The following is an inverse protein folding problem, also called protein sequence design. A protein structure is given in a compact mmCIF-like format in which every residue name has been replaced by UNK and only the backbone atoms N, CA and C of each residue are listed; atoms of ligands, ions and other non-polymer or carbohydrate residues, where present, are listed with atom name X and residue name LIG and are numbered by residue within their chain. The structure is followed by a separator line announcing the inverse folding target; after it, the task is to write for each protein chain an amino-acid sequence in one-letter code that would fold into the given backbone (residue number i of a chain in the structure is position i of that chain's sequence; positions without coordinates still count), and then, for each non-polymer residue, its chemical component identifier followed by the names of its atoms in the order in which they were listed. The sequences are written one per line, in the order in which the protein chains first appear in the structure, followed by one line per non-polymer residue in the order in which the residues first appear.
data_IF_083824742875
#
_entry.id   IF_083824742875
#
_cell.length_a   1.000
_cell.length_b   1.000
_cell.length_c   1.000
_cell.angle_alpha   90.00
_cell.angle_beta   90.00
_cell.angle_gamma   90.00
#
_symmetry.space_group_name_H-M   'P 1'
#
loop_
_entity.id
_entity.type
_entity.pdbx_description
1 polymer ?
#
# COMPACT_ATOMS: atom_id res chain seq x y z
N UNK A 1 -45.24 8.58 60.00
CA UNK A 1 -43.60 9.11 60.81
C UNK A 1 -42.74 8.18 60.82
N UNK A 2 -41.44 8.26 60.01
CA UNK A 2 -40.33 7.43 59.67
C UNK A 2 -40.12 7.94 58.17
N UNK A 3 -39.42 8.44 57.98
CA UNK A 3 -37.97 9.06 57.76
C UNK A 3 -37.12 8.46 56.57
N UNK A 4 -37.01 9.50 55.59
CA UNK A 4 -36.01 9.46 54.14
C UNK A 4 -34.89 9.37 54.89
N UNK A 5 -34.48 8.24 54.51
CA UNK A 5 -32.72 7.87 54.34
C UNK A 5 -32.21 8.42 53.21
N UNK A 6 -31.38 9.66 53.26
CA UNK A 6 -30.37 9.62 52.32
C UNK A 6 -29.48 9.26 52.42
N UNK A 7 -29.30 8.55 51.25
CA UNK A 7 -27.44 8.31 51.30
C UNK A 7 -26.50 9.08 50.87
N UNK A 8 -25.01 8.91 51.49
CA UNK A 8 -24.39 10.05 51.16
C UNK A 8 -23.52 10.14 50.04
N UNK A 9 -22.87 11.18 49.60
CA UNK A 9 -22.40 11.05 48.27
C UNK A 9 -20.95 10.74 48.48
N UNK A 10 -20.36 9.47 47.80
CA UNK A 10 -18.75 9.51 48.04
C UNK A 10 -18.37 10.23 46.71
N UNK A 11 -17.35 11.18 47.21
CA UNK A 11 -16.20 11.87 46.39
C UNK A 11 -14.90 10.96 46.10
N UNK A 12 -15.16 10.91 44.87
CA UNK A 12 -14.59 10.21 43.84
C UNK A 12 -13.08 11.12 43.69
N UNK A 13 -12.38 10.80 44.19
CA UNK A 13 -10.85 11.06 44.31
C UNK A 13 -9.84 10.56 42.74
N UNK A 14 -9.59 11.72 41.97
CA UNK A 14 -8.95 11.30 41.01
C UNK A 14 -7.55 11.52 41.05
N UNK A 15 -6.55 10.56 41.22
CA UNK A 15 -4.97 10.55 41.20
C UNK A 15 -4.64 10.79 40.27
N UNK A 16 -3.49 11.71 40.49
CA UNK A 16 -2.63 12.10 38.99
C UNK A 16 -1.62 10.81 38.65
N UNK A 17 -1.69 11.11 37.61
CA UNK A 17 -0.76 10.32 36.53
C UNK A 17 0.93 10.25 37.31
N UNK A 18 1.55 8.93 37.16
CA UNK A 18 2.67 9.15 37.88
C UNK A 18 3.39 9.66 36.01
N UNK A 19 4.28 10.62 36.04
CA UNK A 19 5.42 11.11 35.31
C UNK A 19 6.91 10.91 35.69
N UNK A 20 6.77 9.83 34.44
CA UNK A 20 7.84 8.69 33.75
C UNK A 20 9.07 9.93 33.34
N UNK A 21 10.08 10.05 34.03
CA UNK A 21 11.35 10.54 33.99
C UNK A 21 12.18 9.64 32.41
N UNK A 22 12.73 10.26 31.67
CA UNK A 22 13.30 9.67 30.77
C UNK A 22 14.77 9.79 31.34
N UNK A 23 15.40 8.84 31.36
CA UNK A 23 17.05 9.07 31.91
C UNK A 23 17.46 9.19 30.34
N UNK A 24 18.42 10.51 30.67
CA UNK A 24 19.73 10.56 30.00
C UNK A 24 20.87 9.54 30.03
N UNK A 25 20.97 8.99 29.37
CA UNK A 25 22.45 7.76 29.22
C UNK A 25 23.21 8.66 28.89
N UNK A 26 24.12 8.30 30.33
CA UNK A 26 25.46 9.29 30.62
C UNK A 26 26.29 8.01 30.86
N UNK A 27 26.82 7.23 29.77
CA UNK A 27 28.18 6.73 30.08
C UNK A 27 28.95 6.72 31.58
N UNK A 28 29.04 5.30 31.97
CA UNK A 28 29.98 4.99 32.46
C UNK A 28 29.91 3.18 33.00
N UNK A 29 31.01 2.61 32.55
CA UNK A 29 31.33 1.41 31.93
C UNK A 29 32.12 0.85 33.55
N UNK A 30 31.46 0.08 33.86
CA UNK A 30 32.19 -0.97 34.99
C UNK A 30 31.06 -2.60 35.17
N UNK A 31 31.27 -3.35 33.86
CA UNK A 31 30.87 -4.35 34.59
C UNK A 31 31.62 -5.40 34.22
N UNK A 32 32.17 -6.34 34.91
CA UNK A 32 33.40 -7.29 35.27
C UNK A 32 32.46 -8.56 34.64
N UNK A 33 32.73 -8.42 33.67
CA UNK A 33 32.30 -9.81 32.64
C UNK A 33 33.37 -10.06 31.68
N UNK A 34 35.03 -11.04 31.83
CA UNK A 34 35.59 -11.99 31.02
C UNK A 34 35.19 -12.37 29.87
N UNK A 35 33.82 -12.40 29.26
CA UNK A 35 33.36 -12.38 27.65
C UNK A 35 34.11 -12.48 26.89
N UNK A 36 34.03 -13.71 26.43
CA UNK A 36 35.14 -13.35 24.87
C UNK A 36 34.89 -11.62 24.17
N UNK A 37 35.89 -11.02 23.97
CA UNK A 37 35.73 -10.08 23.42
C UNK A 37 35.52 -10.12 21.57
N UNK A 38 34.76 -9.68 21.26
CA UNK A 38 34.24 -9.73 19.93
C UNK A 38 35.17 -8.85 19.25
N UNK A 39 35.88 -8.97 18.50
CA UNK A 39 36.62 -7.68 17.76
C UNK A 39 35.78 -6.65 16.93
N UNK A 40 35.48 -6.05 17.67
CA UNK A 40 34.72 -4.55 16.91
C UNK A 40 35.42 -4.04 15.96
N UNK A 41 35.22 -4.57 14.63
CA UNK A 41 36.00 -4.12 13.25
C UNK A 41 35.29 -2.88 13.16
N UNK A 42 35.80 -1.96 12.98
CA UNK A 42 35.24 -0.65 12.63
C UNK A 42 34.88 -0.97 11.31
N UNK A 43 33.38 -0.30 11.04
CA UNK A 43 32.54 -1.08 9.85
C UNK A 43 32.96 0.23 9.23
N UNK A 44 34.18 0.48 8.62
CA UNK A 44 33.86 1.82 7.41
C UNK A 44 32.41 1.89 6.84
N UNK A 45 32.25 2.92 6.60
CA UNK A 45 30.67 2.95 5.93
C UNK A 45 31.05 2.81 4.51
N UNK A 46 30.17 1.79 3.82
CA UNK A 46 30.09 1.06 2.67
C UNK A 46 29.69 2.76 1.45
N UNK A 47 31.46 3.09 0.63
CA UNK A 47 31.12 3.90 -0.14
C UNK A 47 30.12 4.02 -1.01
N UNK A 48 29.27 5.02 -1.04
CA UNK A 48 28.18 5.45 -1.65
C UNK A 48 28.15 5.04 -3.26
N UNK A 49 28.20 4.14 -4.12
CA UNK A 49 28.07 3.96 -4.97
C UNK A 49 27.28 5.16 -5.73
N UNK A 50 27.98 5.62 -6.38
CA UNK A 50 27.17 7.27 -7.31
C UNK A 50 26.51 6.47 -8.29
N UNK A 51 24.98 6.15 -7.78
CA UNK A 51 24.75 6.14 -8.97
C UNK A 51 24.44 7.13 -9.97
N UNK A 52 24.60 6.75 -11.94
CA UNK A 52 24.54 8.19 -12.64
C UNK A 52 23.07 8.33 -12.91
N UNK A 53 23.09 9.30 -12.76
CA UNK A 53 21.92 10.48 -12.95
C UNK A 53 20.84 9.83 -14.00
N UNK A 54 21.58 9.46 -15.35
CA UNK A 54 21.06 9.15 -16.79
C UNK A 54 20.08 8.35 -16.40
N UNK A 55 19.65 7.10 -16.08
CA UNK A 55 18.64 6.26 -15.86
C UNK A 55 17.47 7.06 -14.93
N UNK A 56 17.66 7.90 -14.01
CA UNK A 56 16.56 8.60 -13.36
C UNK A 56 15.56 9.36 -14.30
N UNK A 57 16.00 10.17 -15.53
CA UNK A 57 15.45 11.29 -16.00
C UNK A 57 14.61 10.80 -16.87
N UNK A 58 14.99 9.15 -17.96
CA UNK A 58 13.99 8.15 -18.28
C UNK A 58 12.84 8.06 -17.77
N UNK A 59 13.36 7.24 -16.41
CA UNK A 59 11.94 6.83 -15.43
C UNK A 59 11.24 8.01 -14.65
N UNK A 60 11.96 9.34 -15.42
CA UNK A 60 10.32 10.32 -14.94
C UNK A 60 9.64 10.86 -15.78
N UNK A 61 10.39 11.04 -17.15
CA UNK A 61 9.33 11.25 -17.78
C UNK A 61 7.79 10.21 -17.93
N UNK A 62 7.95 8.76 -18.39
CA UNK A 62 7.32 8.12 -18.42
C UNK A 62 6.23 8.04 -17.06
N UNK A 63 6.74 8.33 -16.04
CA UNK A 63 5.87 8.45 -15.02
C UNK A 63 5.07 9.90 -14.81
N UNK A 64 5.45 10.94 -15.66
CA UNK A 64 4.83 12.30 -15.72
C UNK A 64 3.45 11.74 -17.04
N UNK A 65 4.15 11.04 -17.78
CA UNK A 65 3.10 11.00 -18.92
C UNK A 65 2.00 10.07 -18.35
N UNK A 66 2.36 9.05 -17.33
CA UNK A 66 0.94 7.96 -16.83
C UNK A 66 0.38 8.94 -16.45
N UNK A 67 1.15 10.10 -15.23
CA UNK A 67 0.16 11.27 -14.14
C UNK A 67 -0.76 11.62 -15.23
N UNK A 68 -0.97 12.40 -16.27
CA UNK A 68 -1.22 13.16 -17.16
C UNK A 68 -2.24 11.67 -18.03
N UNK A 69 -1.95 10.66 -18.50
CA UNK A 69 -3.06 9.88 -18.60
C UNK A 69 -4.15 9.65 -17.61
N UNK A 70 -3.76 9.94 -16.51
CA UNK A 70 -4.71 8.80 -15.03
C UNK A 70 -5.63 10.62 -14.94
N UNK A 71 -4.80 11.49 -15.17
CA UNK A 71 -5.86 12.57 -14.56
C UNK A 71 -6.73 12.93 -15.82
N UNK A 72 -6.45 12.15 -16.87
CA UNK A 72 -7.41 12.97 -18.05
C UNK A 72 -8.94 11.67 -18.52
N UNK A 73 -8.49 10.68 -17.55
CA UNK A 73 -9.49 9.41 -17.36
C UNK A 73 -10.38 9.92 -16.35
N UNK A 74 -11.94 9.74 -16.88
CA UNK A 74 -12.85 9.36 -16.18
C UNK A 74 -12.95 8.98 -14.55
N UNK A 75 -13.45 9.01 -13.19
CA UNK A 75 -13.32 8.29 -12.07
C UNK A 75 -14.14 6.90 -12.21
N UNK A 76 -14.72 6.79 -12.76
CA UNK A 76 -15.99 5.39 -13.28
C UNK A 76 -14.23 4.22 -14.23
N UNK A 77 -13.82 5.20 -14.89
CA UNK A 77 -12.49 4.29 -15.93
C UNK A 77 -11.59 4.02 -15.19
N UNK A 78 -11.04 4.65 -14.13
CA UNK A 78 -10.00 4.71 -12.64
C UNK A 78 -10.62 3.56 -12.07
N UNK A 79 -12.13 3.51 -11.76
CA UNK A 79 -11.97 2.12 -10.89
C UNK A 79 -12.38 0.47 -11.75
N UNK A 80 -12.66 0.97 -13.06
CA UNK A 80 -12.49 -0.18 -13.60
C UNK A 80 -10.91 -0.81 -13.93
N UNK A 81 -10.27 0.33 -14.32
CA UNK A 81 -8.38 0.17 -14.40
C UNK A 81 -7.83 -0.34 -13.10
N UNK A 82 -8.50 -0.09 -12.35
CA UNK A 82 -8.23 -0.34 -10.94
C UNK A 82 -8.59 -1.83 -11.06
N UNK A 83 -9.43 -2.41 -10.94
CA UNK A 83 -10.07 -3.79 -10.78
C UNK A 83 -9.41 -4.74 -11.73
N UNK A 84 -8.87 -4.24 -13.19
CA UNK A 84 -7.96 -4.83 -14.32
C UNK A 84 -6.57 -5.11 -13.79
N UNK A 85 -6.33 -3.90 -13.70
CA UNK A 85 -4.50 -3.96 -12.87
C UNK A 85 -4.41 -4.78 -11.86
N UNK A 86 -5.38 -5.24 -10.88
CA UNK A 86 -5.46 -6.40 -9.64
C UNK A 86 -5.68 -7.87 -10.35
N UNK A 87 -6.83 -7.76 -11.42
CA UNK A 87 -6.49 -8.68 -11.58
C UNK A 87 -5.74 -9.42 -12.49
N UNK A 88 -4.97 -8.68 -13.32
CA UNK A 88 -3.50 -9.03 -13.55
C UNK A 88 -2.45 -9.11 -12.85
N UNK A 89 -2.35 -8.51 -11.73
CA UNK A 89 -1.20 -8.58 -10.50
C UNK A 89 -1.88 -10.24 -10.01
N UNK A 90 -2.93 -10.17 -10.01
CA UNK A 90 -3.29 -11.96 -9.65
C UNK A 90 -2.78 -13.16 -10.27
N UNK A 91 -2.10 -12.92 -11.70
CA UNK A 91 -2.56 -13.44 -12.68
C UNK A 91 -0.46 -13.88 -12.53
N UNK A 92 -0.02 -12.69 -12.57
CA UNK A 92 1.67 -12.54 -12.53
C UNK A 92 2.00 -13.31 -10.95
N UNK A 93 1.61 -13.27 -9.97
CA UNK A 93 1.28 -14.37 -9.12
C UNK A 93 1.22 -15.65 -8.90
N UNK A 94 0.46 -16.13 -10.08
CA UNK A 94 0.20 -17.23 -10.31
C UNK A 94 0.89 -18.11 -11.37
N UNK A 95 1.57 -16.91 -12.20
CA UNK A 95 2.84 -17.13 -13.08
C UNK A 95 3.81 -17.63 -12.40
N UNK A 96 4.55 -16.86 -11.38
CA UNK A 96 5.44 -16.97 -10.42
C UNK A 96 5.44 -17.97 -9.89
N UNK A 97 4.26 -18.67 -9.34
CA UNK A 97 4.06 -19.87 -8.63
C UNK A 97 4.52 -20.84 -9.09
N UNK A 98 3.26 -21.14 -10.36
CA UNK A 98 4.18 -21.98 -11.68
C UNK A 98 5.36 -22.15 -12.11
N UNK A 99 6.38 -20.87 -11.63
CA UNK A 99 7.83 -20.72 -11.79
C UNK A 99 7.52 -20.53 -13.87
N UNK A 100 6.61 -20.38 -14.49
CA UNK A 100 6.76 -19.82 -15.53
C UNK A 100 7.55 -18.25 -15.47
N UNK A 101 8.19 -18.02 -17.04
CA UNK A 101 8.61 -16.97 -16.41
C UNK A 101 7.95 -15.78 -16.89
N UNK A 102 8.23 -14.85 -15.98
CA UNK A 102 7.96 -13.60 -15.63
C UNK A 102 8.57 -12.60 -15.84
N UNK A 103 8.28 -11.26 -15.83
CA UNK A 103 9.19 -10.47 -15.32
C UNK A 103 8.62 -9.66 -13.99
N UNK A 104 9.54 -9.62 -13.14
CA UNK A 104 9.54 -9.12 -11.63
C UNK A 104 9.65 -7.24 -11.48
N UNK A 105 10.30 -6.91 -12.33
CA UNK A 105 9.96 -5.40 -12.62
C UNK A 105 8.02 -5.28 -12.59
N UNK A 106 7.42 -6.22 -13.43
CA UNK A 106 5.79 -5.71 -13.65
C UNK A 106 5.25 -5.53 -12.00
N UNK A 107 5.25 -6.25 -11.40
CA UNK A 107 4.70 -6.69 -9.73
C UNK A 107 4.71 -5.21 -9.36
N UNK A 108 6.22 -4.28 -9.35
CA UNK A 108 6.29 -3.18 -8.81
C UNK A 108 5.73 -1.65 -9.82
N UNK A 109 5.56 -2.06 -10.85
CA UNK A 109 5.37 -1.06 -11.79
C UNK A 109 3.79 -1.04 -11.82
N UNK A 110 2.98 -2.28 -11.79
CA UNK A 110 1.62 -2.29 -11.58
C UNK A 110 1.20 -1.67 -10.40
N UNK A 111 1.36 -2.25 -8.99
CA UNK A 111 1.30 -1.61 -7.40
C UNK A 111 1.57 -0.17 -7.63
N UNK A 112 2.70 0.18 -8.52
CA UNK A 112 2.68 2.15 -8.25
C UNK A 112 1.83 2.65 -9.28
N UNK A 113 0.82 2.09 -10.58
CA UNK A 113 0.04 2.31 -10.93
C UNK A 113 -1.40 2.54 -10.61
N UNK A 114 -1.47 1.50 -10.18
CA UNK A 114 -2.98 1.07 -8.80
C UNK A 114 -2.55 2.34 -7.63
N UNK A 115 -1.73 2.59 -7.35
CA UNK A 115 -1.37 3.43 -6.00
C UNK A 115 -1.77 4.79 -6.50
N UNK A 116 -1.22 5.46 -8.18
CA UNK A 116 -1.45 6.40 -8.60
C UNK A 116 -2.65 6.94 -8.89
N UNK A 117 -3.16 5.78 -9.41
CA UNK A 117 -4.48 5.66 -9.91
C UNK A 117 -5.90 6.51 -8.32
N UNK A 118 -5.47 5.69 -7.09
CA UNK A 118 -6.14 5.67 -6.27
C UNK A 118 -6.15 7.15 -6.11
N UNK A 119 -4.88 7.92 -5.82
CA UNK A 119 -4.37 9.14 -5.44
C UNK A 119 -4.87 9.80 -6.35
N UNK A 120 -5.41 10.44 -7.69
CA UNK A 120 -5.97 10.91 -8.22
C UNK A 120 -7.33 10.38 -7.76
N UNK A 121 -8.12 9.93 -7.52
CA UNK A 121 -9.38 9.57 -7.35
C UNK A 121 -9.63 10.17 -5.88
N UNK A 122 -8.79 10.02 -4.93
CA UNK A 122 -8.95 10.55 -3.82
C UNK A 122 -8.53 12.33 -3.58
N UNK A 123 -7.70 12.87 -4.47
CA UNK A 123 -7.55 14.33 -5.21
C UNK A 123 -8.63 14.67 -5.42
N UNK A 124 -9.47 13.96 -6.34
CA UNK A 124 -11.34 14.39 -6.86
C UNK A 124 -12.13 14.35 -5.86
N UNK A 125 -12.02 13.39 -4.78
CA UNK A 125 -12.90 13.53 -3.64
C UNK A 125 -12.53 14.58 -2.86
N UNK A 126 -11.70 15.08 -2.53
CA UNK A 126 -11.44 16.44 -1.67
C UNK A 126 -11.33 17.36 -2.23
N UNK A 127 -11.39 17.54 -3.89
CA UNK A 127 -12.28 19.00 -4.21
C UNK A 127 -13.66 18.92 -4.32
N UNK A 128 -14.71 17.28 -4.57
CA UNK A 128 -15.57 18.00 -4.24
C UNK A 128 -16.36 17.66 -2.49
N UNK A 129 -15.33 18.19 -1.63
CA UNK A 129 -14.97 18.40 0.06
C UNK A 129 -15.83 17.31 0.70
N UNK A 130 -14.98 16.22 0.05
CA UNK A 130 -15.87 14.63 0.89
C UNK A 130 -14.82 14.43 1.64
N UNK A 131 -15.63 14.28 3.18
CA UNK A 131 -14.68 14.42 4.39
C UNK A 131 -13.96 12.74 4.47
N UNK A 132 -13.17 12.63 5.19
CA UNK A 132 -12.40 11.29 5.65
C UNK A 132 -13.24 9.98 5.97
N UNK A 133 -14.09 10.39 6.93
CA UNK A 133 -15.20 9.25 7.24
C UNK A 133 -16.38 8.82 6.23
N UNK A 134 -16.70 9.95 5.63
CA UNK A 134 -17.50 9.50 4.02
C UNK A 134 -16.63 8.95 3.05
N UNK A 135 -15.60 9.60 2.36
CA UNK A 135 -14.67 8.52 1.82
C UNK A 135 -14.64 6.99 2.20
N UNK A 136 -14.46 6.83 3.17
CA UNK A 136 -14.55 5.22 4.04
C UNK A 136 -15.22 4.76 3.83
N UNK A 137 -16.80 5.31 3.77
CA UNK A 137 -18.13 4.44 3.92
C UNK A 137 -18.25 4.43 2.62
N UNK A 138 -17.95 5.29 1.41
CA UNK A 138 -18.06 4.73 -0.25
C UNK A 138 -16.86 3.68 -0.55
N UNK A 139 -15.66 3.48 0.00
CA UNK A 139 -15.04 2.83 -0.44
C UNK A 139 -15.31 1.59 -0.02
N UNK A 140 -15.86 1.08 0.78
CA UNK A 140 -16.55 -0.17 1.55
C UNK A 140 -17.01 -0.53 1.23
N UNK A 141 -18.49 0.85 0.43
CA UNK A 141 -19.66 0.03 -0.42
C UNK A 141 -19.13 -0.09 -1.69
N UNK A 142 -18.59 0.55 -2.29
CA UNK A 142 -17.87 0.27 -3.57
C UNK A 142 -17.24 -1.47 -3.55
N UNK A 143 -16.34 -1.31 -2.51
CA UNK A 143 -15.13 -2.83 -2.44
C UNK A 143 -16.34 -4.17 -2.24
N UNK A 144 -17.83 -3.78 -1.74
CA UNK A 144 -18.39 -4.66 -1.27
C UNK A 144 -19.35 -5.03 -2.82
N UNK A 145 -19.70 -3.91 -3.26
CA UNK A 145 -20.29 -3.78 -4.94
C UNK A 145 -19.30 -4.84 -5.74
N UNK A 146 -18.11 -4.85 -5.99
CA UNK A 146 -17.01 -4.98 -7.02
C UNK A 146 -17.14 -6.58 -7.04
N UNK A 147 -17.80 -6.88 -8.58
CA UNK A 147 -18.03 -8.67 -9.08
C UNK A 147 -16.80 -8.74 -9.45
N UNK A 148 -16.23 -10.09 -9.56
CA UNK A 148 -15.12 -10.71 -9.35
C UNK A 148 -15.41 -11.03 -11.01
N UNK A 149 -14.15 -10.55 -12.22
CA UNK A 149 -13.98 -10.59 -13.69
C UNK A 149 -12.57 -11.12 -13.87
N UNK A 150 -12.62 -12.37 -14.86
CA UNK A 150 -11.08 -12.54 -15.48
C UNK A 150 -10.77 -11.28 -16.35
N UNK A 151 -9.37 -10.90 -15.86
CA UNK A 151 -8.61 -10.04 -16.46
C UNK A 151 -8.71 -9.97 -17.80
N UNK A 152 -8.64 -8.33 -18.33
CA UNK A 152 -8.58 -8.18 -19.80
C UNK A 152 -7.35 -9.08 -20.76
N UNK A 153 -6.65 -9.46 -20.35
CA UNK A 153 -5.48 -10.09 -21.52
C UNK A 153 -5.67 -11.70 -21.28
N UNK A 154 -6.57 -12.03 -20.24
CA UNK A 154 -6.93 -14.04 -20.37
C UNK A 154 -8.05 -14.22 -21.34
N UNK A 155 -9.12 -12.79 -21.24
CA UNK A 155 -10.05 -12.87 -22.17
C UNK A 155 -9.68 -13.05 -23.49
N UNK A 156 -8.79 -11.73 -23.88
CA UNK A 156 -8.35 -11.76 -25.00
C UNK A 156 -7.79 -12.78 -25.49
N UNK A 157 -7.06 -13.91 -24.60
CA UNK A 157 -6.10 -14.64 -25.16
C UNK A 157 -7.48 -15.75 -25.68
N UNK A 158 -8.61 -16.36 -24.61
CA UNK A 158 -9.55 -17.08 -24.64
C UNK A 158 -10.07 -16.97 -25.96
N UNK A 159 -10.57 -15.63 -26.53
CA UNK A 159 -11.28 -15.11 -27.95
C UNK A 159 -10.32 -15.58 -29.02
N UNK A 160 -9.04 -15.22 -29.08
CA UNK A 160 -8.26 -15.48 -29.75
C UNK A 160 -8.12 -17.24 -30.33
N UNK A 161 -7.88 -17.87 -29.19
CA UNK A 161 -7.59 -19.16 -29.46
C UNK A 161 -8.94 -20.03 -29.95
N UNK A 162 -10.21 -19.31 -29.06
CA UNK A 162 -11.62 -19.90 -30.17
C UNK A 162 -12.14 -19.53 -31.13
N UNK A 163 -11.42 -18.19 -31.71
CA UNK A 163 -11.40 -18.13 -32.89
C UNK A 163 -10.41 -18.86 -33.89
N UNK A 164 -9.38 -18.74 -33.70
CA UNK A 164 -8.22 -20.18 -34.08
C UNK A 164 -8.62 -21.27 -34.52
N UNK A 165 -9.79 -21.87 -32.93
CA UNK A 165 -10.60 -23.15 -33.18
C UNK A 165 -11.69 -23.69 -34.40
N UNK A 166 -12.39 -22.33 -34.27
CA UNK A 166 -13.58 -21.95 -35.23
C UNK A 166 -13.17 -21.95 -36.69
N UNK A 167 -11.83 -21.28 -37.20
CA UNK A 167 -11.54 -21.72 -38.34
C UNK A 167 -10.71 -22.84 -38.52
N UNK A 168 -9.75 -23.65 -37.86
CA UNK A 168 -9.62 -25.10 -38.27
C UNK A 168 -10.82 -25.89 -38.03
N UNK A 169 -11.66 -25.87 -38.30
CA UNK A 169 -13.03 -26.67 -38.06
C UNK A 169 -13.76 -26.14 -39.25
N UNK A 170 -13.50 -25.55 -39.77
CA UNK A 170 -14.03 -25.02 -40.85
C UNK A 170 -13.30 -25.44 -42.51
#
# INVERSE_FOLDING_TARGET
MLSLSIASPSTIIFSPKPHIPIPKSSSSSSSSFNGVKIQKHIRVPPQRVSFSPSSSVVMMSKRLDEMKEIRTKTTEEINEEVVDLKGELLMLRLQKSARNEFKSSDFGRMRKRIARMLTVKRERELEEGINKRLSRKLDRQWKKSIVVRPPPSLKKLQEEEAAAEAEKSA
#
